data_IF_470946695995
#
_entry.id   IF_470946695995
#
_cell.length_a   1.000
_cell.length_b   1.000
_cell.length_c   1.000
_cell.angle_alpha   90.00
_cell.angle_beta   90.00
_cell.angle_gamma   90.00
#
_symmetry.space_group_name_H-M   'P 1'
#
loop_
_entity.id
_entity.type
_entity.pdbx_description
1 polymer ?
#
# COMPACT_ATOMS: atom_id res chain seq x y z
N UNK A 1 -38.60 -71.92 -44.41
CA UNK A 1 -39.40 -70.87 -44.39
C UNK A 1 -38.17 -69.30 -43.94
N UNK A 2 -38.35 -68.62 -45.34
CA UNK A 2 -38.03 -67.53 -45.35
C UNK A 2 -36.65 -66.82 -44.65
N UNK A 3 -35.57 -66.40 -45.75
CA UNK A 3 -34.86 -65.22 -45.72
C UNK A 3 -34.78 -64.06 -44.62
N UNK A 4 -33.57 -63.49 -44.76
CA UNK A 4 -33.09 -62.33 -44.75
C UNK A 4 -31.41 -62.57 -44.87
N UNK A 5 -30.65 -61.30 -45.38
CA UNK A 5 -29.59 -61.29 -45.56
C UNK A 5 -29.59 -59.94 -44.89
N UNK A 6 -28.57 -59.59 -44.72
CA UNK A 6 -28.65 -57.90 -44.50
C UNK A 6 -26.81 -57.60 -44.21
N UNK A 7 -26.10 -56.49 -45.33
CA UNK A 7 -24.95 -56.00 -45.62
C UNK A 7 -24.20 -55.64 -44.20
N UNK A 8 -22.58 -56.22 -44.07
CA UNK A 8 -21.81 -55.03 -43.32
C UNK A 8 -21.04 -53.95 -44.48
N UNK A 9 -21.46 -52.72 -43.78
CA UNK A 9 -21.14 -51.40 -44.27
C UNK A 9 -20.46 -50.76 -43.14
N UNK A 10 -19.23 -51.13 -43.04
CA UNK A 10 -18.12 -50.09 -42.39
C UNK A 10 -17.96 -48.54 -43.50
N UNK A 11 -18.76 -48.12 -41.71
CA UNK A 11 -18.18 -46.43 -42.77
C UNK A 11 -17.02 -46.11 -41.76
N UNK A 12 -15.43 -45.62 -42.21
CA UNK A 12 -14.44 -44.99 -42.19
C UNK A 12 -15.04 -43.35 -42.10
N UNK A 13 -15.04 -42.97 -40.96
CA UNK A 13 -14.84 -41.78 -40.48
C UNK A 13 -13.74 -40.62 -40.61
N UNK A 14 -13.57 -39.82 -41.53
CA UNK A 14 -12.22 -39.32 -41.62
C UNK A 14 -12.15 -38.21 -40.60
N UNK A 15 -10.98 -37.84 -39.51
CA UNK A 15 -10.44 -37.63 -38.67
C UNK A 15 -11.12 -35.81 -39.05
N UNK A 16 -11.83 -35.31 -38.44
CA UNK A 16 -12.02 -33.44 -38.40
C UNK A 16 -11.15 -33.11 -37.99
N UNK A 17 -10.44 -32.09 -38.63
CA UNK A 17 -9.56 -30.95 -38.27
C UNK A 17 -9.87 -30.10 -37.11
N UNK A 18 -9.35 -30.66 -35.80
CA UNK A 18 -9.97 -29.85 -34.59
C UNK A 18 -8.92 -28.33 -34.78
N UNK A 19 -9.58 -27.44 -34.98
CA UNK A 19 -8.89 -25.83 -34.79
C UNK A 19 -8.59 -25.62 -33.75
N UNK A 20 -7.13 -25.37 -33.90
CA UNK A 20 -6.74 -24.55 -32.35
C UNK A 20 -7.40 -23.78 -31.31
N UNK A 21 -7.60 -23.99 -30.10
CA UNK A 21 -7.62 -22.56 -29.29
C UNK A 21 -7.39 -21.32 -29.87
N UNK A 22 -8.39 -20.51 -29.77
CA UNK A 22 -8.18 -19.10 -29.69
C UNK A 22 -6.92 -19.11 -28.71
N UNK A 23 -5.87 -17.81 -28.75
CA UNK A 23 -4.92 -17.58 -27.95
C UNK A 23 -5.76 -16.54 -26.90
N UNK A 24 -5.25 -16.54 -25.36
CA UNK A 24 -5.57 -16.49 -24.50
C UNK A 24 -5.14 -14.61 -24.97
N UNK A 25 -6.63 -13.82 -24.76
CA UNK A 25 -6.27 -12.56 -24.29
C UNK A 25 -5.36 -11.80 -23.32
N UNK A 26 -4.66 -10.99 -24.36
CA UNK A 26 -3.70 -10.37 -23.00
C UNK A 26 -4.53 -10.07 -21.80
N UNK A 27 -3.88 -9.65 -20.32
CA UNK A 27 -4.88 -8.66 -19.79
C UNK A 27 -5.26 -7.56 -20.03
N UNK A 28 -6.48 -7.62 -19.45
CA UNK A 28 -7.45 -6.44 -19.34
C UNK A 28 -6.68 -6.09 -18.48
N UNK A 29 -5.49 -4.52 -18.53
CA UNK A 29 -5.63 -4.10 -17.59
C UNK A 29 -5.76 -3.27 -16.33
N UNK A 30 -6.02 -3.57 -15.61
CA UNK A 30 -7.09 -2.59 -14.11
C UNK A 30 -6.43 -1.47 -14.44
N UNK A 31 -7.38 -0.48 -14.33
CA UNK A 31 -7.14 0.96 -14.09
C UNK A 31 -6.44 1.01 -12.63
N UNK A 32 -5.27 1.62 -13.21
CA UNK A 32 -4.03 2.25 -12.25
C UNK A 32 -4.95 3.37 -11.22
N UNK A 33 -5.29 3.27 -10.05
CA UNK A 33 -5.31 4.38 -9.28
C UNK A 33 -5.12 5.92 -9.34
N UNK A 34 -6.03 6.81 -10.17
CA UNK A 34 -6.26 7.75 -10.76
C UNK A 34 -5.30 8.97 -9.47
N UNK A 35 -4.35 9.56 -10.23
CA UNK A 35 -3.85 10.30 -9.56
C UNK A 35 -4.53 11.63 -8.95
N UNK A 36 -4.76 11.69 -7.55
CA UNK A 36 -5.42 12.72 -6.95
C UNK A 36 -5.12 13.99 -7.43
N UNK A 37 -5.64 15.19 -7.65
CA UNK A 37 -5.51 16.12 -8.53
C UNK A 37 -4.97 17.26 -7.04
N UNK A 38 -3.78 17.81 -7.68
CA UNK A 38 -3.36 18.63 -6.40
C UNK A 38 -4.16 19.97 -6.31
N UNK A 39 -4.66 20.08 -4.91
CA UNK A 39 -5.49 21.06 -4.26
C UNK A 39 -4.82 22.35 -3.67
N UNK A 40 -5.14 23.62 -3.49
CA UNK A 40 -4.19 24.65 -3.36
C UNK A 40 -4.50 24.77 -1.45
N UNK A 41 -3.45 24.82 -0.78
CA UNK A 41 -3.40 24.26 0.70
C UNK A 41 -2.79 25.70 0.88
N UNK A 42 -3.17 25.68 2.57
CA UNK A 42 -2.52 26.74 3.63
C UNK A 42 -2.88 26.15 4.75
N UNK A 43 -1.98 26.94 5.80
CA UNK A 43 -2.21 25.93 7.02
C UNK A 43 -3.66 26.38 7.61
N UNK A 44 -4.35 27.00 7.14
CA UNK A 44 -5.46 27.93 7.81
C UNK A 44 -6.94 26.40 7.39
N UNK A 45 -6.54 25.90 6.20
CA UNK A 45 -7.55 25.19 6.22
C UNK A 45 -7.58 24.43 7.15
N UNK A 46 -6.31 23.40 7.76
CA UNK A 46 -6.35 22.20 8.69
C UNK A 46 -6.58 23.17 10.33
N UNK A 47 -6.86 24.10 11.03
CA UNK A 47 -7.50 25.29 11.85
C UNK A 47 -8.80 24.67 11.76
N UNK A 48 -9.38 25.24 10.41
CA UNK A 48 -11.03 25.21 9.63
C UNK A 48 -11.45 23.73 10.43
N UNK A 49 -10.47 23.01 9.41
CA UNK A 49 -10.89 21.42 9.64
C UNK A 49 -10.94 21.08 11.16
N UNK A 50 -9.81 21.49 11.84
CA UNK A 50 -10.35 20.95 13.23
C UNK A 50 -11.52 22.16 14.05
N UNK A 51 -11.44 22.91 13.62
CA UNK A 51 -12.97 23.92 14.08
C UNK A 51 -14.03 22.95 13.83
N UNK A 52 -14.24 22.77 12.36
CA UNK A 52 -15.36 22.20 11.95
C UNK A 52 -15.44 20.53 13.29
N UNK A 53 -14.70 19.92 12.85
CA UNK A 53 -14.66 18.71 13.85
C UNK A 53 -15.11 18.63 15.20
N UNK A 54 -14.66 19.94 15.42
CA UNK A 54 -14.88 19.82 16.74
C UNK A 54 -16.11 20.31 17.33
N UNK A 55 -17.47 20.61 16.56
CA UNK A 55 -18.50 21.23 16.65
C UNK A 55 -18.93 19.29 16.48
N UNK A 56 -18.70 18.33 15.80
CA UNK A 56 -19.63 16.74 16.08
C UNK A 56 -19.02 16.05 17.10
N UNK A 57 -20.02 15.12 16.66
CA UNK A 57 -20.06 14.01 17.27
C UNK A 57 -18.59 13.21 16.82
N UNK A 58 -17.64 12.35 17.64
CA UNK A 58 -16.76 11.81 16.89
C UNK A 58 -16.85 10.91 16.39
N UNK A 59 -16.18 10.31 15.46
CA UNK A 59 -16.82 9.25 14.62
C UNK A 59 -15.02 8.36 13.99
N UNK A 60 -14.90 7.22 14.35
CA UNK A 60 -13.90 6.90 14.55
C UNK A 60 -14.06 5.78 12.94
N UNK A 61 -12.91 6.69 12.39
CA UNK A 61 -12.56 6.25 10.98
C UNK A 61 -11.70 4.43 11.32
N UNK A 62 -12.45 3.16 11.03
CA UNK A 62 -11.69 2.16 10.90
C UNK A 62 -10.94 1.81 9.95
N UNK A 63 -10.96 2.78 8.92
CA UNK A 63 -10.07 2.49 7.53
C UNK A 63 -9.60 1.47 7.11
N UNK A 64 -10.77 0.52 6.92
CA UNK A 64 -11.29 -0.62 6.11
C UNK A 64 -10.20 -1.98 6.35
N UNK A 65 -9.19 -1.96 7.53
CA UNK A 65 -8.32 -2.84 8.10
C UNK A 65 -8.65 -4.45 7.93
N UNK A 66 -8.13 -4.72 7.64
CA UNK A 66 -8.40 -6.93 7.31
C UNK A 66 -7.78 -6.87 8.72
N UNK A 67 -8.81 -8.28 9.41
CA UNK A 67 -8.40 -8.61 10.48
C UNK A 67 -7.47 -9.45 10.56
N UNK A 68 -6.82 -9.74 9.52
CA UNK A 68 -5.38 -10.54 9.45
C UNK A 68 -4.33 -10.25 9.84
N UNK A 69 -4.34 -8.69 9.34
CA UNK A 69 -3.58 -7.40 9.09
C UNK A 69 -3.62 -6.82 10.70
N UNK A 70 -4.96 -6.67 11.61
CA UNK A 70 -4.80 -6.33 13.13
C UNK A 70 -4.67 -6.85 14.07
N UNK A 71 -4.60 -8.68 13.95
CA UNK A 71 -4.67 -9.42 14.57
C UNK A 71 -3.20 -9.84 14.13
N UNK A 72 -1.98 -9.55 13.53
CA UNK A 72 -0.54 -9.69 13.09
C UNK A 72 -0.26 -9.80 14.97
N UNK A 73 1.05 -10.79 15.58
CA UNK A 73 1.82 -11.08 16.24
C UNK A 73 2.89 -9.91 16.45
N UNK A 74 4.03 -9.39 16.81
CA UNK A 74 4.37 -8.42 17.12
C UNK A 74 5.75 -8.50 16.08
N UNK A 75 6.27 -9.75 16.69
CA UNK A 75 7.66 -10.21 15.40
C UNK A 75 6.72 -10.24 13.61
N UNK A 76 5.72 -10.81 13.27
CA UNK A 76 5.14 -10.68 12.12
C UNK A 76 4.98 -9.03 11.95
N UNK A 77 4.56 -8.26 12.54
CA UNK A 77 5.12 -7.18 12.01
C UNK A 77 5.81 -5.92 12.05
N UNK A 78 7.17 -7.02 13.07
CA UNK A 78 7.97 -6.40 12.82
C UNK A 78 8.89 -6.74 11.65
N UNK A 79 8.70 -7.66 10.88
CA UNK A 79 9.11 -7.79 9.52
C UNK A 79 8.29 -7.20 8.12
N UNK A 80 7.12 -6.26 8.20
CA UNK A 80 6.76 -5.82 7.71
C UNK A 80 7.71 -4.05 7.60
N UNK A 81 8.46 -3.73 6.42
CA UNK A 81 9.39 -2.88 6.38
C UNK A 81 9.02 -2.12 5.22
N UNK A 82 8.86 -0.66 5.03
CA UNK A 82 9.23 0.10 4.01
C UNK A 82 10.12 0.09 3.05
N UNK A 83 9.84 -0.05 2.06
CA UNK A 83 11.45 -0.22 0.80
C UNK A 83 11.86 0.94 0.84
N UNK A 84 13.44 1.21 1.02
CA UNK A 84 13.74 2.29 1.21
C UNK A 84 14.33 2.65 -0.31
N UNK A 85 14.36 2.47 -0.94
CA UNK A 85 14.38 2.72 -2.52
C UNK A 85 12.69 3.25 -3.35
N UNK A 86 12.05 3.32 -2.40
CA UNK A 86 10.62 3.82 -2.50
C UNK A 86 9.87 4.84 -1.58
N UNK A 87 11.35 5.50 -0.61
CA UNK A 87 11.61 6.57 -0.01
C UNK A 87 10.78 7.70 -0.78
N UNK A 88 9.75 8.76 -0.24
CA UNK A 88 9.57 9.86 -0.85
C UNK A 88 10.86 10.77 -0.49
N UNK A 89 10.93 11.64 -1.72
CA UNK A 89 12.01 12.63 -2.26
C UNK A 89 13.56 11.60 -2.32
N UNK A 90 13.52 10.64 -2.23
CA UNK A 90 14.80 9.75 -2.50
C UNK A 90 15.34 10.31 -3.80
N UNK A 91 14.53 10.27 -4.95
CA UNK A 91 15.21 10.71 -6.10
C UNK A 91 15.13 12.59 -6.63
N UNK A 92 14.92 12.90 -5.72
CA UNK A 92 14.96 14.29 -5.76
C UNK A 92 16.25 15.17 -4.96
N UNK A 93 17.10 13.68 -4.72
CA UNK A 93 18.58 14.27 -4.01
C UNK A 93 18.73 15.64 -2.99
N UNK A 94 17.23 15.43 -2.08
CA UNK A 94 17.26 16.49 -1.13
C UNK A 94 17.66 15.76 0.27
N UNK A 95 18.11 16.55 1.58
CA UNK A 95 18.58 16.14 2.77
C UNK A 95 17.34 15.19 3.19
N UNK A 96 16.33 14.88 2.94
CA UNK A 96 15.42 14.37 3.82
C UNK A 96 14.87 13.53 2.98
N UNK A 97 14.41 12.16 3.61
CA UNK A 97 13.15 11.03 2.89
C UNK A 97 12.57 10.91 4.11
N UNK A 98 11.52 10.43 3.21
CA UNK A 98 10.09 10.16 4.29
C UNK A 98 10.30 8.86 3.93
N UNK A 99 9.29 7.80 5.22
CA UNK A 99 9.31 6.20 4.74
C UNK A 99 7.84 6.30 5.67
N UNK A 100 6.86 5.29 5.50
CA UNK A 100 5.58 5.66 6.17
C UNK A 100 5.76 3.54 6.81
N UNK A 101 4.90 3.41 8.22
CA UNK A 101 4.48 2.73 8.60
C UNK A 101 3.66 1.96 8.04
N UNK A 102 3.38 0.53 7.89
CA UNK A 102 2.29 -0.10 7.59
C UNK A 102 1.49 -0.48 8.47
N UNK A 103 0.13 -0.46 8.06
CA UNK A 103 -1.38 -0.58 9.59
C UNK A 103 -0.94 -2.06 10.23
N UNK A 104 -1.38 -2.72 10.73
CA UNK A 104 -1.62 -3.82 11.61
C UNK A 104 -1.15 -3.67 12.87
N UNK A 105 -1.61 -4.91 13.78
CA UNK A 105 -1.17 -5.45 15.11
C UNK A 105 -1.50 -3.97 15.85
N UNK A 106 -1.27 -3.21 16.66
CA UNK A 106 -1.57 -2.44 17.39
C UNK A 106 -1.95 -1.42 16.63
N UNK A 107 -0.93 -0.71 15.33
CA UNK A 107 -1.50 0.05 14.74
C UNK A 107 -2.30 0.29 13.80
N UNK A 108 -3.14 0.31 14.43
CA UNK A 108 -4.74 -0.18 13.43
C UNK A 108 -5.28 1.64 12.72
N UNK A 109 -4.85 2.55 13.27
CA UNK A 109 -6.11 3.83 12.98
C UNK A 109 -5.20 4.16 11.55
N UNK A 110 -5.92 4.91 10.64
CA UNK A 110 -5.20 5.23 9.20
C UNK A 110 -4.76 6.56 9.79
N UNK A 111 -3.95 6.89 8.81
CA UNK A 111 -3.05 8.28 8.53
C UNK A 111 -2.80 8.09 6.76
N UNK A 112 -3.70 9.13 7.01
CA UNK A 112 -3.44 10.53 5.22
C UNK A 112 -2.70 11.17 5.35
N UNK A 113 -1.49 10.64 4.46
CA UNK A 113 -0.37 11.58 4.07
C UNK A 113 -0.32 12.83 2.93
N UNK A 114 -0.52 13.58 2.91
CA UNK A 114 -0.39 14.83 1.77
C UNK A 114 1.25 15.49 1.93
N UNK A 115 1.96 15.85 0.40
CA UNK A 115 2.63 16.24 0.14
C UNK A 115 2.11 17.52 -0.26
N UNK A 116 2.71 18.57 0.44
CA UNK A 116 2.69 20.10 -0.12
C UNK A 116 3.77 20.95 -1.06
N UNK A 117 3.90 21.09 -2.05
CA UNK A 117 5.01 21.59 -2.83
C UNK A 117 4.19 22.50 -3.81
N UNK A 118 5.11 23.59 -3.61
CA UNK A 118 4.32 25.37 -4.34
C UNK A 118 3.00 25.45 -4.36
N UNK A 119 2.79 25.39 -2.80
CA UNK A 119 1.13 25.65 -1.90
C UNK A 119 -0.17 24.75 -2.67
N UNK A 120 0.68 23.58 -3.06
CA UNK A 120 -0.40 22.63 -3.69
C UNK A 120 -0.20 21.40 -2.75
N UNK A 121 -1.31 20.99 -2.38
CA UNK A 121 -1.55 19.66 -1.66
C UNK A 121 -1.90 18.38 -2.84
N UNK A 122 -0.85 17.37 -2.58
CA UNK A 122 -1.17 16.17 -3.29
C UNK A 122 -1.17 14.87 -2.12
N UNK A 123 -1.82 14.01 -2.37
CA UNK A 123 -2.12 12.74 -1.03
C UNK A 123 -1.41 11.83 -1.85
N UNK A 124 -0.31 11.48 -1.03
CA UNK A 124 0.69 10.38 -0.79
C UNK A 124 -0.10 8.91 -0.97
N UNK A 125 -0.22 8.49 -2.11
CA UNK A 125 -1.28 7.14 -2.22
C UNK A 125 -0.26 6.31 -1.79
N UNK A 126 -1.04 5.27 -0.80
CA UNK A 126 -0.66 4.11 -0.60
C UNK A 126 -0.08 3.04 -1.51
N UNK A 127 0.48 1.65 -1.32
CA UNK A 127 0.52 1.02 -2.21
C UNK A 127 1.03 -0.45 -1.75
N UNK A 128 0.56 -1.37 -1.74
CA UNK A 128 1.19 -2.99 -0.87
C UNK A 128 2.67 -2.60 -1.27
N UNK A 129 3.08 -2.43 -2.47
CA UNK A 129 4.44 -2.67 -3.15
C UNK A 129 5.76 -1.45 -2.51
N UNK A 130 4.93 -0.43 -1.53
CA UNK A 130 5.89 0.25 -0.98
C UNK A 130 6.91 -0.42 0.60
N UNK A 131 5.89 -1.55 0.70
CA UNK A 131 6.39 -2.40 1.38
C UNK A 131 7.45 -4.07 1.31
N UNK A 132 8.17 -3.57 1.88
CA UNK A 132 8.60 -5.75 1.65
C UNK A 132 7.73 -6.71 3.50
N UNK A 133 7.33 -7.95 2.67
CA UNK A 133 6.06 -8.46 4.15
C UNK A 133 6.95 -9.54 4.89
N UNK A 134 8.51 -9.10 4.27
CA UNK A 134 9.35 -10.56 4.98
C UNK A 134 8.97 -11.78 4.61
N UNK A 135 8.80 -12.64 5.77
CA UNK A 135 8.29 -13.97 5.98
C UNK A 135 6.74 -14.41 6.05
N UNK A 136 6.09 -13.17 5.82
CA UNK A 136 4.71 -12.85 6.11
C UNK A 136 3.77 -13.48 5.05
N UNK A 137 3.05 -14.45 4.87
CA UNK A 137 1.76 -15.23 3.96
C UNK A 137 0.24 -14.33 4.82
N UNK A 138 -0.22 -13.73 3.89
CA UNK A 138 -1.80 -13.36 4.04
C UNK A 138 -2.66 -14.40 3.63
N UNK A 139 -3.75 -14.58 4.00
CA UNK A 139 -4.98 -15.45 3.83
C UNK A 139 -5.68 -14.69 2.29
N UNK A 140 -5.70 -13.75 2.22
CA UNK A 140 -6.43 -12.81 1.09
C UNK A 140 -5.13 -11.55 1.03
N UNK A 141 -5.77 -11.27 -0.72
CA UNK A 141 -4.91 -10.08 -1.30
C UNK A 141 -4.80 -8.80 0.24
N UNK A 142 -3.68 -7.74 -0.28
CA UNK A 142 -3.82 -6.77 0.54
C UNK A 142 -4.90 -5.96 -0.02
N UNK A 143 -5.50 -4.80 0.54
CA UNK A 143 -6.24 -3.99 -0.19
C UNK A 143 -5.14 -3.32 -0.95
N UNK A 144 -5.92 -2.33 -1.88
CA UNK A 144 -5.32 -1.19 -2.75
C UNK A 144 -4.69 0.48 -1.87
N UNK A 145 -6.06 0.40 -1.09
CA UNK A 145 -5.25 1.68 -0.05
C UNK A 145 -5.84 1.41 1.37
N UNK A 146 -4.93 1.22 1.79
CA UNK A 146 -4.57 1.09 3.14
C UNK A 146 -4.66 2.85 4.23
N UNK A 147 -3.80 3.66 3.16
CA UNK A 147 -3.07 4.46 3.89
C UNK A 147 -2.22 3.91 4.76
N UNK A 148 -1.61 4.58 5.54
CA UNK A 148 -0.52 4.82 6.50
C UNK A 148 -0.79 4.45 8.33
N UNK A 149 -0.06 3.60 8.86
CA UNK A 149 0.38 3.71 10.45
C UNK A 149 0.80 5.57 11.23
N UNK A 150 1.29 5.59 9.90
CA UNK A 150 2.21 6.71 10.81
C UNK A 150 3.41 6.73 9.83
N UNK A 151 4.20 7.87 10.03
CA UNK A 151 6.14 8.30 9.00
C UNK A 151 7.05 8.52 10.08
N UNK A 152 8.16 8.04 9.69
CA UNK A 152 9.56 8.53 9.89
C UNK A 152 10.12 9.32 8.78
N UNK A 153 11.22 10.16 9.23
CA UNK A 153 11.68 11.12 8.16
C UNK A 153 13.41 10.56 8.77
N UNK A 154 14.05 10.67 7.41
CA UNK A 154 15.52 10.01 7.42
C UNK A 154 16.42 11.23 6.80
N UNK A 155 17.48 11.59 7.94
CA UNK A 155 18.34 12.44 7.44
C UNK A 155 20.09 12.02 7.53
N UNK A 156 21.02 12.00 7.01
CA UNK A 156 22.10 12.45 7.06
C UNK A 156 22.97 13.12 7.94
N UNK A 157 22.49 12.30 9.22
CA UNK A 157 22.76 12.89 10.92
C UNK A 157 24.47 12.48 11.42
N UNK A 158 24.50 11.58 10.95
CA UNK A 158 26.05 11.04 11.84
C UNK A 158 27.37 10.69 10.38
N UNK A 159 26.52 10.15 9.08
CA UNK A 159 27.32 10.54 8.49
C UNK A 159 27.13 11.01 7.07
N UNK A 160 27.44 11.63 6.01
CA UNK A 160 27.04 11.72 4.66
C UNK A 160 26.62 10.42 4.21
N UNK A 161 26.13 10.72 3.18
CA UNK A 161 25.33 9.52 2.10
C UNK A 161 24.70 8.54 3.34
N UNK A 162 24.53 8.32 4.41
CA UNK A 162 23.78 7.65 5.45
C UNK A 162 22.58 8.17 5.86
N UNK A 163 21.25 7.78 5.51
CA UNK A 163 20.15 8.47 5.63
C UNK A 163 19.87 7.92 7.14
N UNK A 164 20.18 8.39 8.49
CA UNK A 164 19.51 8.13 9.85
C UNK A 164 18.12 8.06 9.95
N UNK A 165 17.49 7.64 10.86
CA UNK A 165 16.23 7.37 11.28
C UNK A 165 16.23 9.10 12.49
N UNK A 166 15.34 9.89 11.88
CA UNK A 166 15.71 11.37 13.37
C UNK A 166 14.43 11.78 13.85
N UNK A 167 13.22 11.12 12.60
CA UNK A 167 12.26 11.24 13.36
C UNK A 167 10.97 10.14 13.20
N UNK A 168 10.28 10.26 14.13
CA UNK A 168 9.00 8.64 13.93
C UNK A 168 7.45 9.65 14.64
N UNK A 169 6.60 9.35 13.74
CA UNK A 169 5.51 9.63 14.30
C UNK A 169 4.51 8.52 13.81
N UNK A 170 4.07 7.79 15.36
CA UNK A 170 3.58 6.47 15.36
C UNK A 170 2.73 6.61 16.87
N UNK A 171 1.24 6.23 16.21
CA UNK A 171 0.37 5.88 17.49
C UNK A 171 -0.40 7.10 17.72
N UNK A 172 -1.50 6.77 18.18
CA UNK A 172 -2.28 8.47 18.54
C UNK A 172 -1.43 9.98 18.19
N UNK A 173 -1.53 10.79 18.65
CA UNK A 173 -0.67 12.13 18.32
C UNK A 173 1.13 12.24 18.88
N UNK A 174 1.29 10.85 19.37
CA UNK A 174 2.81 10.73 19.92
C UNK A 174 4.01 11.14 18.78
N UNK A 175 5.22 11.25 18.70
CA UNK A 175 6.49 11.50 18.20
C UNK A 175 7.90 11.38 18.77
N UNK A 176 8.39 11.04 18.29
CA UNK A 176 9.76 10.79 19.21
C UNK A 176 10.84 11.60 18.11
N UNK A 177 11.88 12.62 18.31
CA UNK A 177 13.13 12.44 17.88
C UNK A 177 14.19 12.67 18.36
N UNK A 178 15.42 12.27 17.66
CA UNK A 178 17.16 12.89 17.93
C UNK A 178 17.43 13.30 17.01
N UNK A 179 18.59 14.24 17.44
CA UNK A 179 19.64 15.11 17.12
C UNK A 179 20.84 14.15 17.61
N UNK A 180 21.94 14.79 16.46
CA UNK A 180 23.11 14.20 16.95
C UNK A 180 23.77 13.83 18.00
N UNK A 181 24.13 12.43 18.22
CA UNK A 181 24.75 11.78 19.51
C UNK A 181 23.34 11.65 20.38
N UNK A 182 22.85 11.69 19.97
CA UNK A 182 21.30 11.47 20.68
C UNK A 182 20.89 9.50 20.19
N UNK A 183 20.09 9.30 21.38
CA UNK A 183 19.16 8.07 21.39
C UNK A 183 17.84 8.04 21.35
N UNK A 184 17.03 7.37 20.72
CA UNK A 184 15.69 7.79 21.05
C UNK A 184 15.18 6.78 22.93
N UNK A 185 14.63 8.15 23.17
CA UNK A 185 13.95 8.55 24.58
C UNK A 185 12.59 8.61 24.78
N UNK A 186 12.28 9.26 25.58
CA UNK A 186 10.86 9.73 26.05
C UNK A 186 10.61 10.67 25.38
#
# INVERSE_FOLDING_TARGET
MLLATLLLGEAFASPGKVAPPPAPEPPKEAPAASPEVAKPFDFSLVEAKAQELSKQSFVKDDGGLPDFLAKLAFDQYREIRYKPEKAIWRSENLPFQIQAFHRGFMFKDRVLVNLIESGSSKRVGYSPDLFDYGQNSFPAPLPEDLGFAGLRFHYPLKRDETYDEIAVFLGASYFRAVGLGQVYGL
#
